data_IF_234788186807
#
_entry.id   IF_234788186807
#
_cell.length_a   1.000
_cell.length_b   1.000
_cell.length_c   1.000
_cell.angle_alpha   90.00
_cell.angle_beta   90.00
_cell.angle_gamma   90.00
#
_symmetry.space_group_name_H-M   'P 1'
#
loop_
_entity.id
_entity.type
_entity.pdbx_description
1 polymer ?
#
# COMPACT_ATOMS: atom_id res chain seq x y z
N UNK A 1 6.54 -31.99 14.45
CA UNK A 1 6.23 -30.05 14.29
C UNK A 1 4.67 -30.12 13.95
N UNK A 2 3.68 -30.57 14.44
CA UNK A 2 2.60 -30.53 13.84
C UNK A 2 2.14 -29.99 12.09
N UNK A 3 0.99 -29.87 11.67
CA UNK A 3 0.90 -29.80 10.39
C UNK A 3 0.33 -28.55 10.23
N UNK A 4 0.68 -27.68 8.65
CA UNK A 4 0.64 -26.73 8.56
C UNK A 4 -0.97 -26.23 7.76
N UNK A 5 -0.86 -27.78 6.81
CA UNK A 5 -1.98 -27.77 5.68
C UNK A 5 -3.52 -28.55 6.98
N UNK A 6 -3.76 -28.81 7.88
CA UNK A 6 -5.04 -29.22 8.00
C UNK A 6 -4.36 -28.53 9.99
N UNK A 7 -3.49 -27.20 10.10
CA UNK A 7 -3.46 -26.81 11.04
C UNK A 7 -3.64 -27.10 12.58
N UNK A 8 -2.25 -28.06 12.73
CA UNK A 8 -2.34 -29.08 14.43
C UNK A 8 -1.15 -28.33 14.86
N UNK A 9 -1.02 -28.77 15.86
CA UNK A 9 0.42 -28.72 16.91
C UNK A 9 0.71 -27.49 17.19
N UNK A 10 2.06 -27.27 16.90
CA UNK A 10 2.68 -25.81 17.06
C UNK A 10 2.31 -25.18 15.50
N UNK A 11 1.94 -25.57 14.57
CA UNK A 11 1.34 -24.72 13.68
C UNK A 11 -0.02 -24.36 13.79
N UNK A 12 -0.72 -24.96 14.44
CA UNK A 12 -2.18 -23.86 14.92
C UNK A 12 -2.03 -23.02 16.11
N UNK A 13 -1.02 -23.40 17.27
CA UNK A 13 -0.65 -22.60 18.16
C UNK A 13 -0.09 -21.13 17.98
N UNK A 14 0.78 -21.45 16.54
CA UNK A 14 1.19 -20.27 16.04
C UNK A 14 0.16 -19.45 15.40
N UNK A 15 -0.30 -19.78 14.69
CA UNK A 15 -1.42 -19.44 14.08
C UNK A 15 -3.01 -18.63 14.98
N UNK A 16 -2.88 -19.68 16.15
CA UNK A 16 -4.17 -18.65 17.12
C UNK A 16 -3.78 -17.72 17.84
N UNK A 17 -2.07 -17.74 18.23
CA UNK A 17 -1.37 -16.58 18.12
C UNK A 17 -1.07 -15.17 17.50
N UNK A 18 -1.59 -15.44 16.79
CA UNK A 18 -1.09 -14.39 15.66
C UNK A 18 -2.67 -13.68 15.30
N UNK A 19 -3.90 -14.72 15.40
CA UNK A 19 -4.48 -14.08 15.30
C UNK A 19 -5.19 -13.50 16.07
N UNK A 20 -4.65 -13.84 17.70
CA UNK A 20 -5.30 -12.84 18.83
C UNK A 20 -4.08 -11.57 18.60
N UNK A 21 -2.83 -11.45 18.35
CA UNK A 21 -2.15 -9.95 17.93
C UNK A 21 -2.83 -9.55 17.11
N UNK A 22 -3.14 -9.94 16.04
CA UNK A 22 -3.98 -9.00 14.52
C UNK A 22 -5.24 -9.02 14.72
N UNK A 23 -5.83 -8.73 15.71
CA UNK A 23 -7.17 -8.65 16.25
C UNK A 23 -8.58 -9.50 15.09
N UNK A 24 -8.21 -10.79 14.94
CA UNK A 24 -8.50 -11.79 13.65
C UNK A 24 -8.85 -12.86 14.36
N UNK A 25 -10.25 -13.35 13.98
CA UNK A 25 -10.60 -14.47 14.86
C UNK A 25 -9.98 -15.54 14.24
N UNK A 26 -9.04 -15.78 13.14
CA UNK A 26 -8.35 -16.85 12.64
C UNK A 26 -7.35 -16.08 11.78
N UNK A 27 -6.06 -16.75 11.69
CA UNK A 27 -4.89 -16.63 10.98
C UNK A 27 -4.48 -18.04 10.47
N UNK A 28 -4.31 -18.25 8.81
CA UNK A 28 -3.96 -18.54 8.17
C UNK A 28 -2.03 -18.15 7.55
N UNK A 29 -0.68 -18.94 7.81
CA UNK A 29 0.22 -18.85 6.94
C UNK A 29 -0.19 -19.29 6.21
N UNK A 30 0.59 -18.36 5.08
CA UNK A 30 0.71 -18.72 3.75
C UNK A 30 2.49 -18.29 3.61
N UNK A 31 2.67 -19.74 2.92
CA UNK A 31 4.48 -19.43 2.86
C UNK A 31 4.60 -19.38 1.51
N UNK A 32 3.65 -18.96 0.17
CA UNK A 32 3.95 -18.59 -0.79
C UNK A 32 3.88 -17.37 -1.29
N UNK A 33 3.79 -16.43 -0.56
CA UNK A 33 3.53 -14.88 -0.81
C UNK A 33 1.88 -14.35 -0.82
N UNK A 34 1.77 -13.22 -0.72
CA UNK A 34 0.01 -12.36 -0.63
C UNK A 34 -0.26 -12.92 -1.89
N UNK A 35 0.53 -13.21 -3.13
CA UNK A 35 0.10 -13.90 -4.35
C UNK A 35 -0.76 -15.42 -3.96
N UNK A 36 -0.10 -16.39 -3.39
CA UNK A 36 -0.44 -17.36 -2.72
C UNK A 36 -2.17 -17.19 -1.96
N UNK A 37 -1.86 -16.07 -0.99
CA UNK A 37 -2.87 -15.73 -0.19
C UNK A 37 -4.13 -15.21 -0.48
N UNK A 38 -3.89 -14.45 -2.06
CA UNK A 38 -5.08 -13.96 -2.70
C UNK A 38 -5.52 -14.73 -3.24
N UNK A 39 -5.50 -15.98 -4.12
CA UNK A 39 -6.00 -17.27 -4.66
C UNK A 39 -6.30 -18.01 -3.81
N UNK A 40 -5.99 -18.68 -2.69
CA UNK A 40 -6.68 -18.97 -1.27
C UNK A 40 -8.53 -18.56 -0.91
N UNK A 41 -8.36 -17.35 -0.72
CA UNK A 41 -9.05 -16.47 -0.12
C UNK A 41 -10.34 -16.17 -1.54
N UNK A 42 -9.96 -15.95 -2.78
CA UNK A 42 -10.92 -15.85 -3.44
C UNK A 42 -11.27 -17.05 -4.04
N UNK A 43 -10.81 -18.39 -4.37
CA UNK A 43 -11.04 -19.81 -4.80
C UNK A 43 -12.11 -20.15 -3.87
N UNK A 44 -11.62 -19.68 -2.55
CA UNK A 44 -12.66 -20.21 -1.16
C UNK A 44 -13.65 -19.57 -1.24
N UNK A 45 -14.25 -18.24 -1.63
CA UNK A 45 -15.03 -16.74 -1.11
C UNK A 45 -15.67 -17.24 -2.39
N UNK A 46 -15.76 -17.34 -4.13
CA UNK A 46 -15.94 -16.69 -5.09
C UNK A 46 -16.45 -17.92 -6.06
N UNK A 47 -17.64 -18.13 -6.51
CA UNK A 47 -18.06 -19.44 -7.63
C UNK A 47 -18.56 -18.35 -8.72
N UNK A 48 -18.61 -18.90 -9.72
CA UNK A 48 -18.68 -18.96 -11.27
C UNK A 48 -20.22 -18.20 -11.33
N UNK A 49 -19.74 -16.65 -12.17
CA UNK A 49 -21.22 -15.80 -11.83
C UNK A 49 -21.45 -15.19 -10.54
N UNK A 50 -20.76 -14.76 -9.93
CA UNK A 50 -20.40 -14.14 -8.36
C UNK A 50 -20.26 -12.61 -9.12
N UNK A 51 -20.86 -11.42 -8.47
CA UNK A 51 -20.69 -10.20 -8.77
C UNK A 51 -19.89 -9.87 -7.72
N UNK A 52 -18.43 -9.50 -7.91
CA UNK A 52 -17.81 -8.57 -7.57
C UNK A 52 -16.96 -7.54 -7.39
N UNK A 53 -17.38 -6.43 -6.34
CA UNK A 53 -17.11 -5.11 -6.22
C UNK A 53 -15.00 -5.03 -6.51
N UNK A 54 -14.72 -4.72 -7.89
CA UNK A 54 -13.36 -4.95 -7.80
C UNK A 54 -12.70 -3.42 -8.56
N UNK A 55 -12.02 -3.02 -7.12
CA UNK A 55 -11.05 -1.62 -7.33
C UNK A 55 -10.19 -2.24 -8.84
N UNK A 56 -9.88 -1.40 -9.80
CA UNK A 56 -9.47 -1.33 -10.85
C UNK A 56 -7.58 -1.23 -10.70
N UNK A 57 -7.42 -1.09 -9.57
CA UNK A 57 -5.76 -1.17 -9.36
C UNK A 57 -5.06 -2.14 -8.40
N UNK A 58 -5.80 -3.02 -8.65
CA UNK A 58 -5.62 -4.17 -7.77
C UNK A 58 -4.44 -5.36 -8.12
N UNK A 59 -3.83 -6.02 -7.23
CA UNK A 59 -2.54 -6.76 -7.86
C UNK A 59 -3.23 -8.03 -9.06
N UNK A 60 -2.29 -8.53 -9.79
CA UNK A 60 -2.45 -9.38 -10.89
C UNK A 60 -2.81 -11.00 -10.59
N UNK A 61 -2.53 -11.19 -9.31
CA UNK A 61 -2.94 -12.52 -8.30
C UNK A 61 -4.68 -12.69 -7.90
N UNK A 62 -5.41 -10.87 -7.84
CA UNK A 62 -6.68 -11.11 -7.29
C UNK A 62 -7.00 -10.82 -8.81
N UNK A 63 -7.01 -10.36 -9.47
CA UNK A 63 -7.45 -10.79 -10.82
C UNK A 63 -7.38 -11.87 -11.43
N UNK A 64 -6.97 -12.16 -11.40
CA UNK A 64 -6.42 -13.70 -12.06
C UNK A 64 -7.43 -15.06 -10.89
N UNK A 65 -7.28 -14.50 -9.59
CA UNK A 65 -7.77 -15.28 -8.97
C UNK A 65 -9.57 -15.08 -8.74
N UNK A 66 -9.92 -14.09 -8.95
CA UNK A 66 -10.91 -13.86 -8.79
C UNK A 66 -12.07 -14.03 -10.24
N UNK A 67 -11.34 -13.43 -11.32
CA UNK A 67 -11.78 -13.12 -12.27
C UNK A 67 -11.41 -14.90 -13.65
N UNK A 68 -10.57 -15.33 -13.65
CA UNK A 68 -10.27 -16.11 -14.40
C UNK A 68 -10.76 -17.87 -13.20
N UNK A 69 -9.55 -17.72 -12.54
CA UNK A 69 -9.93 -19.29 -11.55
C UNK A 69 -11.41 -19.20 -11.03
N UNK A 70 -12.06 -18.47 -10.66
CA UNK A 70 -13.18 -18.55 -9.76
C UNK A 70 -14.29 -18.29 -11.01
N UNK A 71 -14.36 -17.75 -11.83
CA UNK A 71 -14.96 -17.30 -12.82
C UNK A 71 -16.36 -16.42 -12.67
N UNK A 72 -15.76 -15.55 -11.07
CA UNK A 72 -16.72 -13.94 -10.99
C UNK A 72 -17.01 -13.08 -12.03
N UNK A 73 -17.86 -11.79 -11.79
CA UNK A 73 -17.95 -11.11 -12.67
C UNK A 73 -17.58 -9.91 -12.13
N UNK A 74 -16.70 -8.99 -12.42
CA UNK A 74 -16.21 -7.98 -12.34
C UNK A 74 -17.09 -6.44 -12.12
N UNK A 75 -17.38 -5.76 -11.38
CA UNK A 75 -18.00 -4.60 -10.98
C UNK A 75 -16.96 -2.84 -10.97
N UNK A 76 -16.26 -2.62 -11.83
CA UNK A 76 -15.01 -2.11 -11.79
C UNK A 76 -15.20 -0.75 -11.22
N UNK A 77 -14.14 -0.35 -10.01
CA UNK A 77 -14.85 0.91 -9.79
C UNK A 77 -13.38 1.86 -10.05
N UNK A 78 -13.06 3.19 -10.72
CA UNK A 78 -11.93 3.87 -10.83
C UNK A 78 -11.21 4.49 -10.36
N UNK A 79 -9.85 4.31 -9.54
CA UNK A 79 -9.08 4.71 -8.78
C UNK A 79 -8.72 6.46 -9.52
N UNK A 80 -8.26 7.03 -9.04
CA UNK A 80 -7.95 8.25 -8.95
C UNK A 80 -6.38 8.33 -9.51
N UNK A 81 -6.15 9.22 -10.48
CA UNK A 81 -5.13 9.97 -10.51
C UNK A 81 -4.44 11.13 -11.06
N UNK A 82 -3.28 11.17 -10.14
CA UNK A 82 -2.99 12.68 -10.42
C UNK A 82 -2.06 13.19 -11.47
N UNK A 83 -1.81 14.49 -11.82
CA UNK A 83 -1.05 14.95 -13.24
C UNK A 83 0.15 14.07 -13.22
N UNK A 84 1.01 13.94 -12.17
CA UNK A 84 2.14 13.10 -11.69
C UNK A 84 2.07 12.11 -12.26
N UNK A 85 1.44 11.47 -12.40
CA UNK A 85 1.17 9.95 -12.26
C UNK A 85 1.26 9.02 -11.49
N UNK A 86 1.26 9.64 -10.12
CA UNK A 86 0.94 9.11 -8.80
C UNK A 86 -0.54 8.05 -8.82
N UNK A 87 -0.71 7.40 -8.45
CA UNK A 87 -2.46 6.50 -8.47
C UNK A 87 -2.29 6.28 -6.76
N UNK A 88 -3.65 7.15 -6.78
CA UNK A 88 -4.32 7.39 -5.51
C UNK A 88 -5.88 6.19 -5.55
N UNK A 89 -7.03 6.61 -4.34
CA UNK A 89 -7.75 5.76 -4.06
C UNK A 89 -8.84 5.75 -4.96
N UNK A 90 -9.92 4.65 -4.82
CA UNK A 90 -11.42 5.14 -5.24
C UNK A 90 -11.91 6.73 -5.17
N UNK A 91 -12.68 6.97 -6.78
CA UNK A 91 -13.18 7.95 -6.58
C UNK A 91 -14.54 8.03 -5.68
N UNK A 92 -14.46 8.90 -4.67
CA UNK A 92 -15.54 9.34 -3.74
C UNK A 92 -16.98 8.53 -4.25
N UNK A 93 -17.30 9.30 -5.42
CA UNK A 93 -18.70 9.22 -5.95
C UNK A 93 -18.85 7.27 -6.23
N UNK A 94 -17.58 6.84 -6.92
CA UNK A 94 -17.79 5.60 -6.94
C UNK A 94 -18.25 3.90 -6.03
N UNK A 95 -18.16 5.11 -4.36
CA UNK A 95 -18.75 4.52 -3.17
C UNK A 95 -20.58 4.47 -2.86
N UNK A 96 -20.91 5.40 -3.93
CA UNK A 96 -22.53 5.71 -3.60
C UNK A 96 -23.05 4.62 -4.42
N UNK A 97 -24.19 4.20 -3.40
CA UNK A 97 -24.72 3.00 -3.36
C UNK A 97 -25.48 3.10 -4.95
N UNK A 98 -26.19 4.21 -5.54
CA UNK A 98 -27.17 4.11 -6.36
C UNK A 98 -26.46 3.78 -7.58
N UNK A 99 -24.67 4.55 -7.44
CA UNK A 99 -23.77 4.36 -8.57
C UNK A 99 -23.43 2.68 -8.62
N UNK A 100 -23.20 2.46 -7.98
CA UNK A 100 -22.96 0.75 -7.64
C UNK A 100 -24.23 0.05 -8.14
N UNK A 101 -25.38 0.21 -7.71
CA UNK A 101 -26.75 -0.61 -8.22
C UNK A 101 -27.08 0.14 -9.99
N UNK A 102 -26.16 0.40 -10.14
CA UNK A 102 -26.24 1.16 -11.66
C UNK A 102 -25.92 0.17 -12.43
N UNK A 103 -24.07 0.29 -12.12
CA UNK A 103 -23.03 -0.52 -12.66
C UNK A 103 -23.48 -2.65 -12.74
N UNK A 104 -24.73 -2.73 -11.39
CA UNK A 104 -24.43 -4.28 -11.25
C UNK A 104 -25.81 -4.05 -12.26
N UNK A 105 -26.62 -3.26 -12.53
CA UNK A 105 -28.23 -3.62 -13.71
C UNK A 105 -27.84 -3.58 -15.02
N UNK A 106 -26.21 -2.81 -15.22
CA UNK A 106 -25.93 -3.30 -17.20
C UNK A 106 -25.06 -4.77 -16.76
N UNK A 107 -24.84 -5.57 -15.78
CA UNK A 107 -24.95 -7.24 -15.77
C UNK A 107 -25.63 -7.80 -15.67
N UNK A 108 -26.55 -7.55 -14.45
CA UNK A 108 -27.77 -8.48 -13.74
C UNK A 108 -28.18 -7.68 -12.77
N UNK A 109 -29.42 -7.15 -13.97
CA UNK A 109 -30.79 -5.95 -13.52
C UNK A 109 -31.48 -7.09 -12.10
N UNK A 110 -31.64 -8.11 -11.75
CA UNK A 110 -32.19 -8.81 -10.97
C UNK A 110 -31.10 -8.56 -9.80
N UNK A 111 -30.21 -8.82 -9.86
CA UNK A 111 -29.09 -8.68 -8.29
C UNK A 111 -28.97 -7.32 -7.99
N UNK A 112 -29.69 -6.50 -8.94
CA UNK A 112 -28.98 -4.89 -8.46
C UNK A 112 -30.26 -4.65 -7.29
N UNK A 113 -31.79 -5.34 -7.45
CA UNK A 113 -32.21 -5.13 -6.57
C UNK A 113 -32.39 -6.07 -5.47
N UNK A 114 -31.10 -6.99 -5.08
CA UNK A 114 -31.03 -7.22 -3.97
C UNK A 114 -30.51 -6.47 -2.54
N UNK A 115 -30.73 -6.99 -1.83
CA UNK A 115 -30.60 -6.10 -0.64
C UNK A 115 -28.57 -6.20 -0.28
N UNK A 116 -28.56 -7.23 -0.54
CA UNK A 116 -26.87 -7.69 -0.92
C UNK A 116 -26.61 -8.53 -2.50
N UNK A 117 -26.11 -7.63 -3.22
CA UNK A 117 -26.06 -7.90 -4.85
C UNK A 117 -24.46 -8.61 -5.28
N UNK A 118 -23.58 -8.03 -4.30
CA UNK A 118 -22.03 -8.63 -4.44
C UNK A 118 -21.82 -9.65 -3.17
N UNK A 119 -21.07 -10.63 -3.91
CA UNK A 119 -20.51 -11.75 -3.25
C UNK A 119 -19.09 -11.19 -2.25
N UNK A 120 -18.47 -10.15 -2.94
CA UNK A 120 -17.37 -9.60 -2.17
C UNK A 120 -17.14 -8.21 -2.67
N UNK A 121 -16.51 -7.12 -1.93
CA UNK A 121 -15.59 -6.13 -2.45
C UNK A 121 -13.72 -6.40 -2.48
N UNK A 122 -13.57 -6.10 -3.30
CA UNK A 122 -12.02 -6.42 -3.33
C UNK A 122 -11.36 -5.17 -3.66
N UNK A 123 -10.72 -4.47 -2.07
CA UNK A 123 -9.88 -3.54 -1.97
C UNK A 123 -8.53 -3.15 -1.86
N UNK A 124 -7.97 -2.47 -2.28
CA UNK A 124 -6.39 -2.54 -2.07
C UNK A 124 -6.29 -1.51 -0.82
N UNK A 125 -5.74 -2.39 0.64
CA UNK A 125 -6.22 -0.99 1.94
C UNK A 125 -4.93 -0.02 1.26
N UNK A 126 -3.97 -0.42 0.73
CA UNK A 126 -2.57 0.39 0.55
C UNK A 126 -1.96 0.66 -0.12
N UNK A 127 -2.08 1.44 -1.32
CA UNK A 127 -1.33 1.59 -2.71
C UNK A 127 0.11 1.55 -2.62
N UNK A 128 0.51 1.06 -4.19
CA UNK A 128 2.11 1.31 -4.02
C UNK A 128 3.20 2.72 -3.72
N UNK A 129 1.85 3.68 -4.06
CA UNK A 129 2.21 5.08 -4.31
C UNK A 129 1.76 5.96 -2.90
N UNK A 130 1.38 5.11 -1.72
CA UNK A 130 1.42 5.74 -0.70
C UNK A 130 0.13 6.11 -0.03
N UNK A 131 -1.27 5.52 -0.68
CA UNK A 131 -2.29 5.84 -0.39
C UNK A 131 -3.09 4.54 0.51
N UNK A 132 -3.24 5.03 1.63
CA UNK A 132 -3.84 4.69 1.98
C UNK A 132 -5.46 4.80 2.30
N UNK A 133 -6.09 3.73 2.38
CA UNK A 133 -8.00 4.07 2.58
C UNK A 133 -8.24 4.28 3.97
N UNK A 134 -9.34 5.18 4.55
CA UNK A 134 -9.96 4.50 5.63
C UNK A 134 -10.75 3.51 5.64
N UNK A 135 -10.39 2.74 6.62
CA UNK A 135 -11.31 1.55 5.89
C UNK A 135 -12.83 1.40 6.86
N UNK A 136 -12.80 2.10 7.75
CA UNK A 136 -13.99 2.51 8.32
C UNK A 136 -14.82 3.41 7.47
N UNK A 137 -14.09 4.26 7.22
CA UNK A 137 -15.39 4.77 6.01
C UNK A 137 -15.52 3.66 4.47
N UNK A 138 -15.28 2.56 4.22
CA UNK A 138 -15.11 2.05 2.90
C UNK A 138 -16.35 0.74 3.81
N UNK A 139 -16.27 0.33 4.80
CA UNK A 139 -17.24 -0.83 5.44
C UNK A 139 -18.19 0.10 5.59
N UNK A 140 -18.71 1.38 6.40
CA UNK A 140 -20.34 2.44 5.70
C UNK A 140 -20.66 2.43 5.12
N UNK A 141 -19.61 2.99 3.87
CA UNK A 141 -20.34 3.47 2.43
C UNK A 141 -20.94 1.94 1.54
N UNK A 142 -20.04 0.99 2.12
CA UNK A 142 -20.45 -0.50 0.68
C UNK A 142 -20.55 -1.83 1.58
N UNK A 143 -20.53 -1.57 2.73
CA UNK A 143 -20.04 -3.33 3.63
C UNK A 143 -21.81 -3.39 3.21
N UNK A 144 -22.72 -3.22 3.31
CA UNK A 144 -24.24 -3.19 3.82
C UNK A 144 -24.40 -4.32 1.99
N UNK A 145 -23.75 -3.70 1.19
CA UNK A 145 -23.91 -4.49 -0.20
C UNK A 145 -23.07 -5.75 -0.39
N UNK A 146 -22.53 -5.90 0.74
CA UNK A 146 -21.54 -7.06 0.15
C UNK A 146 -21.06 -8.20 1.21
N UNK A 147 -21.57 -9.17 0.95
CA UNK A 147 -21.35 -10.17 1.62
C UNK A 147 -19.87 -10.26 2.67
N UNK A 148 -19.08 -9.87 1.64
CA UNK A 148 -17.68 -9.78 2.29
C UNK A 148 -17.16 -8.36 1.94
N UNK A 149 -16.19 -8.00 2.59
CA UNK A 149 -14.54 -6.87 2.12
C UNK A 149 -12.96 -7.15 2.74
N UNK A 150 -12.89 -8.04 0.86
CA UNK A 150 -11.35 -8.19 1.17
C UNK A 150 -10.60 -7.27 0.81
N UNK A 151 -10.26 -6.62 1.94
CA UNK A 151 -8.72 -5.66 1.74
C UNK A 151 -7.38 -6.64 1.36
N UNK A 152 -6.59 -6.23 -0.05
CA UNK A 152 -5.47 -6.73 0.29
C UNK A 152 -4.56 -5.51 0.96
N UNK A 153 -4.09 -6.38 1.99
CA UNK A 153 -3.03 -5.38 2.39
C UNK A 153 -1.31 -5.80 2.16
N UNK A 154 -1.28 -6.06 1.45
CA UNK A 154 0.37 -6.24 1.43
C UNK A 154 1.75 -5.30 0.86
N UNK A 155 0.93 -4.18 0.97
CA UNK A 155 1.81 -2.96 1.28
C UNK A 155 1.89 -2.48 2.50
N UNK A 156 0.88 -3.19 3.92
CA UNK A 156 0.58 -2.54 4.93
C UNK A 156 0.73 -3.73 5.76
N UNK A 157 -0.43 -3.40 7.19
CA UNK A 157 -0.04 -4.20 8.31
C UNK A 157 -0.11 -4.19 9.43
N UNK A 158 0.45 -3.00 9.01
CA UNK A 158 1.30 -2.70 10.57
C UNK A 158 0.03 -1.49 11.25
N UNK A 159 -0.93 -0.76 10.38
CA UNK A 159 -2.03 0.12 10.41
C UNK A 159 -2.23 0.18 12.03
N UNK A 160 -2.74 -1.00 12.42
CA UNK A 160 -3.38 -1.80 13.80
C UNK A 160 -2.60 -1.24 15.37
N UNK A 161 -1.34 -1.20 14.99
CA UNK A 161 -0.41 -0.93 15.82
C UNK A 161 -0.01 0.18 15.98
N UNK A 162 0.07 1.23 15.09
CA UNK A 162 -0.11 2.65 15.37
C UNK A 162 -1.67 3.46 15.28
N UNK A 163 -1.57 3.94 16.85
CA UNK A 163 -2.85 4.27 17.43
C UNK A 163 -3.56 5.40 16.31
N UNK A 164 -2.66 6.37 15.75
CA UNK A 164 -3.67 7.39 14.64
C UNK A 164 -4.04 6.63 13.48
N UNK A 165 -3.87 5.74 13.36
CA UNK A 165 -4.24 5.11 11.99
C UNK A 165 -5.30 4.03 11.98
N UNK A 166 -5.90 3.56 13.49
CA UNK A 166 -6.55 3.12 13.84
C UNK A 166 -8.02 2.60 12.93
N UNK A 167 -8.55 4.00 12.44
CA UNK A 167 -9.52 3.53 11.39
C UNK A 167 -9.22 3.10 9.95
N UNK A 168 -7.70 3.42 9.43
CA UNK A 168 -7.04 2.41 8.10
C UNK A 168 -7.32 0.85 8.62
N UNK A 169 -7.07 0.67 9.76
CA UNK A 169 -7.15 -0.80 9.88
C UNK A 169 -8.12 -1.56 10.15
N UNK A 170 -8.85 -2.70 9.20
CA UNK A 170 -10.29 -3.49 8.80
C UNK A 170 -10.70 -4.33 9.80
N UNK A 171 -8.91 -4.53 10.53
CA UNK A 171 -8.98 -5.33 12.09
C UNK A 171 -9.06 -4.95 13.16
N UNK A 172 -9.37 -3.78 13.26
CA UNK A 172 -9.92 -3.14 14.57
C UNK A 172 -10.88 -2.41 14.52
N UNK A 173 -12.11 -2.67 13.50
CA UNK A 173 -13.34 -2.25 12.92
C UNK A 173 -14.37 -3.11 14.36
N UNK A 174 -15.14 -2.28 14.64
CA UNK A 174 -16.76 -3.42 15.41
C UNK A 174 -17.64 -3.45 14.72
N UNK A 175 -17.64 -4.75 14.37
CA UNK A 175 -18.56 -5.08 13.50
C UNK A 175 -19.77 -5.73 14.32
N UNK A 176 -21.18 -5.59 13.75
CA UNK A 176 -22.01 -6.25 13.82
C UNK A 176 -23.01 -7.37 12.94
N UNK A 177 -24.19 -8.19 13.10
CA UNK A 177 -24.86 -9.07 12.69
C UNK A 177 -24.84 -8.58 10.78
N UNK A 178 -25.10 -7.55 10.51
CA UNK A 178 -25.37 -6.58 9.42
C UNK A 178 -23.99 -6.34 8.92
N UNK A 179 -23.33 -5.94 8.57
CA UNK A 179 -21.70 -5.61 8.52
C UNK A 179 -21.16 -7.00 7.82
N UNK A 180 -20.23 -6.68 6.82
CA UNK A 180 -19.37 -7.85 5.82
C UNK A 180 -18.59 -8.63 6.53
N UNK A 181 -18.54 -10.00 6.47
CA UNK A 181 -17.20 -10.44 6.78
C UNK A 181 -15.85 -9.77 6.48
N UNK A 182 -14.90 -9.65 6.98
CA UNK A 182 -13.75 -8.77 6.56
C UNK A 182 -12.86 -10.23 6.34
N UNK A 183 -12.23 -10.22 5.48
CA UNK A 183 -10.78 -10.80 4.88
C UNK A 183 -9.78 -9.81 4.92
N UNK A 184 -8.44 -10.07 5.85
CA UNK A 184 -6.83 -9.29 4.88
C UNK A 184 -6.13 -10.06 4.91
N UNK A 185 -5.37 -9.72 3.55
CA UNK A 185 -3.92 -10.24 3.19
C UNK A 185 -3.03 -9.57 3.46
N UNK A 186 -1.58 -10.33 4.28
CA UNK A 186 -0.57 -9.21 4.63
C UNK A 186 0.87 -9.95 3.84
N UNK A 187 1.51 -9.00 3.44
CA UNK A 187 3.41 -9.64 2.67
C UNK A 187 3.65 -9.47 3.94
N UNK A 188 4.10 -9.96 4.56
CA UNK A 188 4.65 -10.17 6.22
C UNK A 188 6.40 -10.02 6.04
N UNK A 189 6.60 -10.26 4.60
CA UNK A 189 8.18 -10.03 4.08
C UNK A 189 8.15 -8.66 3.47
N UNK A 190 7.73 -7.75 3.59
CA UNK A 190 7.40 -6.12 3.36
C UNK A 190 8.41 -5.08 3.63
N UNK A 191 7.19 -5.17 4.74
CA UNK A 191 7.64 -3.88 5.48
C UNK A 191 7.48 -4.62 7.16
N UNK A 192 6.96 -5.82 7.83
CA UNK A 192 6.91 -6.73 8.83
C UNK A 192 8.25 -7.66 8.58
N UNK A 193 8.69 -8.12 9.59
CA UNK A 193 9.40 -9.05 10.22
C UNK A 193 9.47 -9.97 9.61
N UNK A 194 9.25 -10.71 8.18
CA UNK A 194 8.52 -12.14 7.85
C UNK A 194 10.14 -11.99 6.92
N UNK A 195 10.69 -13.35 6.73
CA UNK A 195 11.32 -14.23 5.56
C UNK A 195 10.76 -13.72 4.00
N UNK A 196 11.63 -13.63 3.05
CA UNK A 196 10.68 -13.65 1.86
C UNK A 196 9.92 -14.38 1.40
N UNK A 197 8.90 -14.31 1.04
CA UNK A 197 7.53 -14.81 0.60
C UNK A 197 6.79 -15.22 2.03
N UNK A 198 6.92 -14.73 3.26
CA UNK A 198 5.92 -14.86 4.41
C UNK A 198 4.92 -14.07 4.16
N UNK A 199 4.08 -14.57 4.25
CA UNK A 199 2.01 -14.23 3.98
C UNK A 199 1.10 -14.60 4.93
N UNK A 200 0.10 -13.63 5.22
CA UNK A 200 -0.73 -14.30 6.13
C UNK A 200 -2.51 -13.90 5.82
N UNK A 201 -3.18 -14.97 5.89
CA UNK A 201 -4.81 -14.64 5.64
C UNK A 201 -4.96 -14.34 7.06
N UNK A 202 -5.83 -13.06 7.47
CA UNK A 202 -6.29 -12.71 9.14
C UNK A 202 -7.85 -12.77 8.46
N UNK A 203 -8.84 -13.11 9.02
CA UNK A 203 -10.29 -13.57 8.82
C UNK A 203 -10.84 -12.90 10.23
N UNK A 204 -11.89 -12.24 10.01
CA UNK A 204 -12.50 -11.46 10.73
C UNK A 204 -14.35 -11.79 10.48
N UNK A 205 -14.54 -12.72 10.55
CA UNK A 205 -15.93 -12.73 10.48
C UNK A 205 -17.11 -13.61 11.36
N UNK A 206 -16.68 -13.49 12.59
CA UNK A 206 -17.10 -14.37 13.72
C UNK A 206 -18.64 -13.67 13.68
N UNK A 207 -18.99 -12.34 13.76
CA UNK A 207 -20.35 -11.86 13.66
C UNK A 207 -20.92 -12.22 12.85
N UNK A 208 -21.07 -12.87 11.96
CA UNK A 208 -21.99 -13.30 11.02
C UNK A 208 -22.29 -14.59 10.94
N UNK A 209 -21.58 -16.06 11.62
CA UNK A 209 -21.19 -17.07 11.67
C UNK A 209 -22.68 -17.70 12.10
N UNK A 210 -23.22 -18.45 11.12
CA UNK A 210 -24.88 -19.23 11.57
C UNK A 210 -25.22 -18.42 9.98
N UNK A 211 -24.85 -17.63 9.53
CA UNK A 211 -25.83 -16.76 8.17
C UNK A 211 -25.07 -17.48 6.87
N UNK A 212 -25.83 -17.44 5.93
CA UNK A 212 -25.39 -18.23 4.54
C UNK A 212 -24.54 -17.80 3.54
N UNK A 213 -24.27 -16.61 4.08
CA UNK A 213 -23.13 -15.91 3.58
C UNK A 213 -21.63 -16.22 4.26
N UNK A 214 -21.51 -16.75 5.46
CA UNK A 214 -20.60 -17.06 6.46
C UNK A 214 -19.55 -17.81 5.58
N UNK A 215 -18.40 -17.92 5.53
CA UNK A 215 -17.32 -18.72 4.77
C UNK A 215 -16.97 -19.76 5.93
N UNK A 216 -17.42 -21.15 6.11
CA UNK A 216 -16.73 -21.69 6.66
C UNK A 216 -15.06 -22.21 7.17
N UNK A 217 -14.47 -22.24 7.90
CA UNK A 217 -13.29 -22.62 7.82
C UNK A 217 -12.64 -24.22 6.90
N UNK A 218 -13.62 -24.99 7.24
CA UNK A 218 -13.51 -25.66 5.99
C UNK A 218 -13.53 -25.99 4.75
N UNK A 219 -14.32 -24.76 3.99
CA UNK A 219 -14.17 -24.40 2.45
C UNK A 219 -12.58 -23.51 2.73
N UNK A 220 -12.62 -22.50 2.84
CA UNK A 220 -11.04 -21.74 3.12
C UNK A 220 -10.08 -22.86 3.10
N UNK A 221 -10.39 -23.49 4.16
CA UNK A 221 -9.19 -24.70 4.52
C UNK A 221 -8.72 -25.28 3.31
N UNK A 222 -9.81 -25.82 2.43
CA UNK A 222 -9.59 -26.80 1.09
C UNK A 222 -9.09 -26.23 0.09
N UNK A 223 -9.72 -24.86 -0.69
CA UNK A 223 -8.96 -24.07 -1.18
C UNK A 223 -6.99 -23.28 -0.30
N UNK A 224 -7.16 -23.39 0.48
CA UNK A 224 -5.35 -23.22 1.84
C UNK A 224 -4.75 -24.60 0.96
N UNK A 225 -5.21 -26.00 0.93
CA UNK A 225 -4.30 -27.28 0.90
C UNK A 225 -4.47 -26.82 -0.54
N UNK A 226 -5.09 -26.16 -1.41
CA UNK A 226 -4.76 -26.68 -3.36
C UNK A 226 -3.85 -25.99 -3.52
N UNK A 227 -3.62 -24.97 -2.50
CA UNK A 227 -2.21 -23.73 -3.52
C UNK A 227 -1.73 -23.87 -2.47
N UNK A 228 -1.56 -24.85 -2.40
CA UNK A 228 -0.26 -24.86 -0.63
C UNK A 228 0.63 -26.14 -1.03
N UNK A 229 1.64 -26.22 -0.85
CA UNK A 229 2.67 -26.81 -0.77
C UNK A 229 2.49 -27.73 0.24
N UNK A 230 2.65 -29.32 0.09
CA UNK A 230 2.82 -30.34 0.69
C UNK A 230 4.08 -30.56 1.71
N UNK A 231 5.53 -29.64 0.94
CA UNK A 231 6.86 -29.15 1.81
C UNK A 231 6.19 -28.05 2.18
N UNK A 232 6.56 -27.33 3.45
CA UNK A 232 6.49 -26.28 4.08
C UNK A 232 7.81 -25.65 4.40
N UNK A 233 8.18 -24.74 4.19
CA UNK A 233 9.40 -24.01 4.45
C UNK A 233 9.24 -23.43 6.03
N UNK A 234 10.04 -24.54 6.66
CA UNK A 234 10.18 -24.03 8.11
C UNK A 234 10.37 -22.59 8.69
N UNK A 235 11.26 -22.48 7.94
CA UNK A 235 12.12 -20.93 8.30
C UNK A 235 10.93 -19.80 8.06
N UNK A 236 10.27 -19.58 6.47
CA UNK A 236 9.20 -18.90 6.59
C UNK A 236 8.21 -19.15 7.80
N UNK A 237 7.95 -19.81 7.99
CA UNK A 237 7.15 -20.66 8.88
C UNK A 237 7.17 -20.19 9.98
N UNK A 238 8.35 -19.95 10.93
CA UNK A 238 8.98 -19.11 12.51
C UNK A 238 9.21 -18.22 12.08
N UNK A 239 9.36 -18.08 10.66
CA UNK A 239 9.54 -15.76 10.77
C UNK A 239 8.43 -15.23 10.84
N UNK A 240 6.94 -16.26 10.70
CA UNK A 240 5.81 -15.51 10.80
C UNK A 240 5.51 -15.48 12.37
N UNK A 241 5.63 -16.78 13.21
CA UNK A 241 5.79 -16.49 14.43
C UNK A 241 6.29 -16.03 15.46
N UNK A 242 7.60 -15.37 14.75
CA UNK A 242 8.30 -14.35 15.15
C UNK A 242 8.24 -12.74 14.92
N UNK A 243 7.38 -12.71 14.15
CA UNK A 243 6.54 -11.48 13.42
C UNK A 243 5.38 -10.79 14.39
N UNK A 244 4.28 -12.48 14.57
CA UNK A 244 3.03 -12.37 15.55
C UNK A 244 4.20 -11.47 16.85
N UNK A 245 5.20 -12.50 17.89
CA UNK A 245 5.28 -11.74 18.97
C UNK A 245 5.79 -10.83 19.03
N UNK A 246 6.46 -9.94 17.95
CA UNK A 246 7.60 -8.95 18.18
C UNK A 246 6.47 -7.83 18.01
N UNK A 247 5.45 -8.57 17.19
CA UNK A 247 3.85 -6.74 17.22
C UNK A 247 2.96 -7.38 18.37
N UNK A 248 3.48 -8.28 19.43
CA UNK A 248 2.54 -8.27 20.97
C UNK A 248 2.72 -7.29 21.66
N UNK A 249 1.54 -6.55 21.90
CA UNK A 249 1.56 -5.44 23.25
C UNK A 249 2.46 -4.55 23.24
N UNK A 250 2.86 -4.17 24.12
CA UNK A 250 3.62 -2.36 24.09
C UNK A 250 4.90 -1.94 23.39
N UNK A 251 5.12 -3.56 22.85
CA UNK A 251 6.86 -3.92 21.96
C UNK A 251 6.37 -3.87 20.48
N UNK A 252 5.64 -3.90 20.12
CA UNK A 252 5.34 -3.39 18.96
C UNK A 252 4.69 -2.21 18.58
N UNK A 253 3.88 -1.88 19.40
CA UNK A 253 3.37 -0.31 19.60
C UNK A 253 4.92 0.70 19.84
N UNK A 254 5.56 0.36 20.57
CA UNK A 254 6.69 1.18 20.73
C UNK A 254 7.49 0.83 19.62
N UNK A 255 8.01 -0.47 18.92
CA UNK A 255 8.76 -0.73 17.19
C UNK A 255 7.82 0.50 16.34
N UNK A 256 6.85 0.29 16.27
CA UNK A 256 6.10 1.19 15.45
C UNK A 256 6.13 2.83 15.22
N UNK A 257 5.99 3.05 16.52
CA UNK A 257 5.92 4.67 17.34
C UNK A 257 7.28 4.58 16.93
N UNK A 258 8.48 4.32 17.16
CA UNK A 258 10.46 4.66 16.78
C UNK A 258 10.02 5.08 15.11
N UNK A 259 9.69 4.29 14.38
CA UNK A 259 9.88 4.07 12.97
C UNK A 259 8.97 5.48 12.34
N UNK A 260 7.53 5.83 12.88
CA UNK A 260 6.54 7.09 12.52
C UNK A 260 7.71 7.93 12.45
N UNK A 261 8.17 8.01 13.92
CA UNK A 261 9.32 9.44 14.27
C UNK A 261 10.13 9.38 13.45
N UNK A 262 11.01 8.31 12.97
CA UNK A 262 12.07 8.04 12.14
C UNK A 262 11.34 8.78 10.71
N UNK A 263 10.38 8.17 10.65
CA UNK A 263 10.16 9.09 9.06
C UNK A 263 9.15 10.30 8.76
N UNK A 264 8.93 10.80 9.90
CA UNK A 264 8.80 12.44 9.92
C UNK A 264 9.90 12.67 10.24
N UNK A 265 10.78 12.87 10.91
CA UNK A 265 12.10 13.38 11.06
C UNK A 265 13.05 13.11 9.50
N UNK A 266 12.91 12.08 8.69
CA UNK A 266 13.30 12.01 7.66
C UNK A 266 13.05 12.46 6.62
N UNK A 267 11.71 13.62 6.28
CA UNK A 267 11.06 14.16 5.74
C UNK A 267 10.79 15.61 6.25
N UNK A 268 10.85 16.19 7.59
CA UNK A 268 11.45 17.34 7.44
C UNK A 268 13.02 17.29 7.43
N UNK A 269 13.73 16.53 7.23
CA UNK A 269 15.34 16.61 7.06
C UNK A 269 15.02 16.87 5.61
N UNK A 270 14.62 16.59 5.05
CA UNK A 270 13.99 16.59 2.75
C UNK A 270 14.09 18.03 3.19
N UNK A 271 12.77 18.46 3.60
CA UNK A 271 12.57 19.67 3.60
C UNK A 271 13.65 20.71 4.08
N UNK A 272 13.47 20.53 4.85
CA UNK A 272 15.04 21.62 5.66
C UNK A 272 15.78 22.07 4.52
N UNK A 273 16.93 20.27 4.38
CA UNK A 273 18.40 20.43 3.35
C UNK A 273 18.19 20.79 1.90
N UNK A 274 17.38 19.86 1.21
CA UNK A 274 16.90 19.54 -0.06
C UNK A 274 16.24 20.76 -0.60
N UNK A 275 16.34 21.72 -1.88
CA UNK A 275 16.21 22.87 -2.64
C UNK A 275 14.71 22.06 -3.72
N UNK A 276 15.10 20.94 -4.13
CA UNK A 276 14.52 20.85 -5.60
C UNK A 276 13.31 19.52 -5.26
N UNK A 277 14.11 18.43 -4.34
CA UNK A 277 13.38 17.25 -3.68
C UNK A 277 12.30 17.32 -2.75
N UNK A 278 11.04 16.93 -2.77
CA UNK A 278 10.26 17.20 -1.64
C UNK A 278 9.07 15.89 -1.50
N UNK A 279 9.01 15.67 -0.16
CA UNK A 279 8.19 14.46 0.40
C UNK A 279 6.65 14.64 -0.10
N UNK A 280 6.13 13.86 -0.47
CA UNK A 280 3.82 14.71 -0.65
C UNK A 280 3.83 14.29 1.36
N UNK A 281 3.50 15.50 1.50
CA UNK A 281 3.23 15.94 2.96
C UNK A 281 2.07 17.30 2.69
N UNK A 282 0.87 17.28 3.58
CA UNK A 282 0.44 18.64 3.21
C UNK A 282 1.29 19.78 3.86
N UNK A 283 0.89 20.67 2.90
CA UNK A 283 1.82 22.25 3.20
C UNK A 283 1.91 22.89 4.74
N UNK A 284 0.47 23.01 5.40
CA UNK A 284 -0.04 23.17 6.19
C UNK A 284 -1.27 22.15 7.27
N UNK A 285 -0.63 22.59 7.95
CA UNK A 285 -1.59 21.85 9.38
C UNK A 285 -1.71 22.36 10.48
N UNK A 286 -3.03 22.62 10.81
CA UNK A 286 -3.60 23.42 12.36
C UNK A 286 -2.99 24.77 11.68
N UNK A 287 -2.67 25.25 10.62
CA UNK A 287 -2.61 26.64 10.44
C UNK A 287 -0.83 27.07 10.62
N UNK A 288 -0.25 25.80 10.56
CA UNK A 288 1.75 25.94 10.46
C UNK A 288 2.11 25.32 9.39
N UNK A 289 3.52 25.62 8.92
CA UNK A 289 3.79 25.00 8.10
C UNK A 289 4.06 23.48 8.56
N UNK A 290 3.80 22.38 7.65
CA UNK A 290 3.88 20.85 8.05
C UNK A 290 5.48 20.32 8.95
N UNK A 291 6.83 20.84 8.69
CA UNK A 291 7.55 20.72 9.15
C UNK A 291 8.46 21.25 10.44
N UNK A 292 7.31 22.39 10.58
CA UNK A 292 7.50 22.99 12.11
C UNK A 292 6.62 22.42 13.35
N UNK A 293 5.62 21.61 13.17
CA UNK A 293 5.18 20.98 13.85
C UNK A 293 6.19 19.56 14.79
N UNK A 294 5.58 19.49 16.44
CA UNK A 294 6.46 18.89 17.08
C UNK A 294 6.41 17.38 16.70
N UNK A 295 7.47 16.35 16.20
CA UNK A 295 7.45 15.37 16.07
C UNK A 295 6.51 14.05 16.85
N UNK A 296 6.72 14.30 17.68
CA UNK A 296 5.77 13.61 18.64
C UNK A 296 3.98 13.72 18.50
N UNK A 297 3.83 15.08 18.59
CA UNK A 297 2.30 15.73 18.25
C UNK A 297 1.89 15.03 16.73
N UNK A 298 2.82 15.06 16.27
CA UNK A 298 2.85 14.82 14.62
C UNK A 298 2.54 13.01 14.41
N UNK A 299 3.28 12.54 15.35
CA UNK A 299 2.63 10.85 15.66
C UNK A 299 1.53 10.54 15.55
N UNK A 300 1.36 11.46 16.64
CA UNK A 300 -0.23 11.18 17.59
C UNK A 300 -1.50 11.51 16.78
N UNK A 301 -1.06 12.56 15.41
CA UNK A 301 -1.96 13.14 14.60
C UNK A 301 -1.93 12.74 13.02
N UNK A 302 -2.94 11.83 12.70
CA UNK A 302 -3.15 11.10 11.60
C UNK A 302 -3.66 12.31 10.24
N UNK A 303 -4.19 13.54 11.06
CA UNK A 303 -4.24 15.05 9.77
C UNK A 303 -3.26 15.36 9.60
N UNK A 304 -1.89 15.20 10.11
CA UNK A 304 -0.45 15.57 9.49
C UNK A 304 -0.05 14.67 7.91
N UNK A 305 -0.92 13.17 7.87
CA UNK A 305 -0.66 12.82 6.60
C UNK A 305 -1.99 12.46 6.13
N UNK A 306 -3.02 13.66 6.06
CA UNK A 306 -4.63 13.44 5.28
C UNK A 306 -4.66 14.27 3.89
N UNK A 307 -5.10 13.26 2.98
CA UNK A 307 -4.89 14.27 1.51
C UNK A 307 -6.10 15.06 1.79
N UNK A 308 -6.25 15.92 1.97
CA UNK A 308 -7.55 16.90 2.13
C UNK A 308 -8.18 17.22 0.54
N UNK A 309 -9.30 17.12 0.96
CA UNK A 309 -10.48 17.70 -0.80
C UNK A 309 -9.87 18.80 -1.11
N UNK A 310 -9.52 18.34 -2.79
CA UNK A 310 -9.18 19.55 -3.40
C UNK A 310 -7.66 20.21 -3.36
N UNK A 311 -6.51 19.57 -2.29
CA UNK A 311 -5.31 20.00 -2.18
C UNK A 311 -4.87 20.11 -3.39
N UNK A 312 -4.15 21.33 -3.76
CA UNK A 312 -3.48 20.98 -5.02
C UNK A 312 -2.04 20.55 -4.99
N UNK A 313 -1.62 20.35 -4.10
CA UNK A 313 -0.13 19.84 -3.58
C UNK A 313 -0.08 18.28 -3.51
N UNK A 314 -0.93 17.48 -3.79
CA UNK A 314 -1.56 16.14 -4.15
C UNK A 314 -1.94 16.48 -5.73
N UNK A 315 -3.08 17.03 -5.95
CA UNK A 315 -3.95 17.08 -7.13
C UNK A 315 -4.61 16.19 -7.21
N UNK A 316 -5.06 15.15 -6.84
CA UNK A 316 -6.45 13.87 -6.15
C UNK A 316 -7.55 14.69 -6.84
N UNK A 317 -8.18 14.65 -7.32
CA UNK A 317 -10.11 15.23 -7.61
C UNK A 317 -10.86 14.41 -6.52
N UNK A 318 -12.32 14.33 -6.63
CA UNK A 318 -12.84 13.46 -5.68
C UNK A 318 -12.78 12.69 -4.81
N UNK A 319 -12.09 13.24 -3.42
CA UNK A 319 -12.25 12.73 -2.20
C UNK A 319 -12.97 13.09 -1.56
N UNK A 320 -13.39 12.86 -0.19
CA UNK A 320 -13.83 13.41 1.06
C UNK A 320 -12.97 13.52 1.94
N UNK A 321 -12.92 14.06 3.15
CA UNK A 321 -12.46 13.95 4.31
C UNK A 321 -12.22 12.95 4.69
N UNK A 322 -11.24 12.77 4.85
CA UNK A 322 -10.56 11.88 5.75
C UNK A 322 -10.74 10.53 4.99
N UNK A 323 -11.24 10.11 3.94
CA UNK A 323 -10.98 9.26 3.09
C UNK A 323 -9.96 8.91 2.86
N UNK A 324 -8.91 9.40 2.57
CA UNK A 324 -6.91 8.89 2.51
C UNK A 324 -6.68 9.66 3.24
N UNK A 325 -5.04 8.80 3.07
CA UNK A 325 -4.01 9.11 4.28
C UNK A 325 -2.83 8.87 3.30
N UNK A 326 -1.27 9.62 3.43
CA UNK A 326 -0.44 9.47 3.29
C UNK A 326 0.44 7.98 4.04
N UNK A 327 1.15 7.24 3.57
CA UNK A 327 1.04 5.86 4.62
C UNK A 327 2.92 6.69 5.04
N UNK A 328 2.35 6.78 5.92
CA UNK A 328 3.74 7.71 6.92
C UNK A 328 4.76 6.56 7.30
N UNK A 329 4.54 5.41 6.45
CA UNK A 329 5.93 4.37 6.31
C UNK A 329 6.23 4.00 5.01
N UNK A 330 5.57 4.97 3.63
CA UNK A 330 6.30 5.09 2.59
C UNK A 330 6.43 6.73 2.48
N UNK A 331 8.35 7.07 2.12
CA UNK A 331 8.91 8.13 1.81
C UNK A 331 8.99 8.39 0.26
N UNK A 332 7.81 8.65 0.14
CA UNK A 332 7.42 9.13 -0.89
C UNK A 332 8.05 10.86 -1.57
N UNK A 333 9.15 11.15 -2.14
CA UNK A 333 9.58 12.16 -3.08
C UNK A 333 9.69 12.51 -4.37
N UNK A 334 8.99 14.06 -4.29
CA UNK A 334 8.63 14.28 -6.08
C UNK A 334 9.73 14.54 -6.05
N UNK A 335 10.54 14.32 -7.36
CA UNK A 335 11.86 14.44 -7.72
C UNK A 335 11.60 16.12 -8.73
N UNK A 336 12.84 16.70 -9.05
CA UNK A 336 12.66 18.13 -9.73
C UNK A 336 12.09 18.38 -11.01
N UNK A 337 10.99 19.31 -11.31
CA UNK A 337 10.35 20.04 -11.92
C UNK A 337 8.74 19.81 -12.11
N UNK A 338 8.33 19.42 -10.22
CA UNK A 338 7.29 19.40 -9.96
C UNK A 338 7.01 20.42 -9.07
N UNK A 339 6.24 21.12 -9.45
CA UNK A 339 5.74 22.43 -8.15
C UNK A 339 4.62 21.74 -7.34
N UNK A 340 5.15 21.51 -5.85
CA UNK A 340 4.01 20.96 -4.84
C UNK A 340 3.08 21.92 -4.62
N UNK A 341 3.18 23.48 -4.93
CA UNK A 341 2.30 24.00 -4.35
C UNK A 341 1.16 24.51 -5.08
N UNK A 342 1.90 24.36 -6.42
CA UNK A 342 0.55 24.68 -7.23
C UNK A 342 0.19 23.64 -8.19
N UNK A 343 0.73 22.75 -8.01
CA UNK A 343 0.65 21.74 -9.01
C UNK A 343 0.64 21.19 -9.92
N UNK A 344 1.77 22.40 -10.81
CA UNK A 344 2.24 21.94 -11.63
C UNK A 344 3.14 21.64 -12.60
N UNK A 345 4.09 21.28 -13.21
CA UNK A 345 5.21 21.20 -14.05
C UNK A 345 6.07 21.94 -14.57
N UNK A 346 7.36 22.22 -14.02
CA UNK A 346 8.33 23.26 -14.18
C UNK A 346 8.92 23.37 -15.23
N UNK A 347 9.59 24.41 -16.00
CA UNK A 347 10.18 24.21 -16.98
C UNK A 347 11.48 22.71 -16.78
N UNK A 348 11.82 23.00 -15.73
CA UNK A 348 13.32 21.94 -15.76
C UNK A 348 12.82 20.82 -14.66
N UNK A 349 13.35 19.87 -15.15
CA UNK A 349 13.04 18.75 -14.20
C UNK A 349 14.19 17.39 -14.48
N UNK A 350 14.08 16.49 -13.52
CA UNK A 350 14.72 15.81 -13.32
C UNK A 350 14.12 14.38 -13.34
N UNK A 351 13.75 13.18 -14.17
CA UNK A 351 13.58 11.86 -14.05
C UNK A 351 13.94 11.45 -12.70
N UNK A 352 12.96 10.64 -12.06
CA UNK A 352 13.21 9.67 -10.70
C UNK A 352 14.25 8.50 -11.64
N UNK A 353 14.40 8.38 -12.45
CA UNK A 353 15.21 7.14 -12.89
C UNK A 353 16.77 7.32 -13.17
N UNK A 354 16.95 8.68 -13.14
CA UNK A 354 18.43 9.27 -13.25
C UNK A 354 18.70 9.37 -11.35
N UNK A 355 17.68 9.88 -10.69
CA UNK A 355 17.91 9.79 -9.29
C UNK A 355 18.45 8.51 -8.30
N UNK A 356 17.48 7.60 -9.19
CA UNK A 356 17.63 5.97 -8.68
C UNK A 356 18.72 5.46 -9.10
N UNK A 357 19.60 5.93 -10.90
CA UNK A 357 20.74 5.40 -10.66
C UNK A 357 22.07 6.11 -10.22
N UNK A 358 21.60 7.22 -9.89
CA UNK A 358 22.67 7.96 -9.11
C UNK A 358 22.76 6.97 -7.65
N UNK A 359 21.66 6.99 -6.98
CA UNK A 359 21.34 6.62 -5.55
C UNK A 359 22.05 5.02 -5.65
N UNK A 360 21.96 4.02 -6.78
CA UNK A 360 22.80 3.00 -6.62
C UNK A 360 23.87 3.02 -6.78
N UNK A 361 24.21 4.18 -7.67
CA UNK A 361 25.97 4.31 -7.66
C UNK A 361 26.75 4.44 -6.27
N UNK A 362 26.03 5.14 -5.33
CA UNK A 362 25.80 5.23 -3.90
C UNK A 362 25.51 4.65 -2.46
N UNK A 363 25.22 2.70 -3.48
CA UNK A 363 25.08 2.16 -2.39
C UNK A 363 23.47 2.58 -1.73
N UNK A 364 22.89 2.57 -2.10
CA UNK A 364 21.02 3.06 -1.92
C UNK A 364 20.44 2.43 -3.11
N UNK A 365 19.20 1.45 -2.71
CA UNK A 365 18.47 1.04 -3.31
C UNK A 365 16.78 1.42 -2.90
N UNK A 366 16.67 2.27 -3.79
CA UNK A 366 15.12 2.52 -3.59
C UNK A 366 14.12 2.45 -3.65
N UNK A 367 12.99 1.55 -3.44
CA UNK A 367 11.77 0.56 -3.42
C UNK A 367 11.29 0.75 -5.08
N UNK A 368 10.97 1.72 -5.41
CA UNK A 368 10.41 2.39 -6.79
C UNK A 368 10.81 3.54 -7.18
N UNK A 369 11.34 3.85 -8.28
CA UNK A 369 11.06 5.01 -9.29
C UNK A 369 9.63 5.27 -10.49
N UNK A 370 9.60 6.46 -10.51
CA UNK A 370 9.06 6.49 -11.92
C UNK A 370 9.51 7.79 -11.99
N UNK A 371 8.43 8.43 -13.23
CA UNK A 371 9.35 9.64 -13.82
C UNK A 371 9.18 10.85 -13.28
N UNK A 372 8.08 10.96 -12.07
CA UNK A 372 8.44 11.95 -11.16
C UNK A 372 8.45 11.56 -10.02
N UNK A 373 8.74 10.95 -9.49
CA UNK A 373 8.84 10.27 -8.03
C UNK A 373 9.93 9.00 -7.67
N UNK A 374 10.04 9.02 -6.43
CA UNK A 374 11.00 7.95 -5.95
C UNK A 374 10.87 7.76 -4.53
N UNK A 375 10.63 6.31 -4.55
CA UNK A 375 9.83 5.96 -3.24
C UNK A 375 11.26 4.73 -2.28
N UNK A 376 10.55 5.39 -0.97
CA UNK A 376 11.68 4.63 -0.31
C UNK A 376 11.13 3.96 1.02
N UNK A 377 10.94 2.70 1.96
CA UNK A 377 10.13 2.41 2.35
C UNK A 377 11.20 2.13 3.95
N UNK A 378 10.21 3.24 4.92
CA UNK A 378 10.42 3.44 6.04
C UNK A 378 10.01 1.87 6.86
N UNK A 379 10.71 1.44 7.82
CA UNK A 379 10.80 0.31 8.55
C UNK A 379 11.69 0.19 9.68
N UNK A 380 11.21 -0.71 10.34
CA UNK A 380 12.13 -0.62 12.19
C UNK A 380 13.35 -0.89 11.75
N UNK A 381 13.90 -1.41 10.40
CA UNK A 381 15.38 -1.68 10.40
C UNK A 381 16.11 -0.33 9.62
N UNK A 382 15.39 0.79 9.61
CA UNK A 382 15.78 2.04 8.97
C UNK A 382 16.27 2.48 10.51
N UNK A 383 17.87 3.37 10.74
CA UNK A 383 18.35 3.40 11.59
C UNK A 383 18.08 5.12 11.65
N UNK A 384 18.51 6.10 12.74
CA UNK A 384 18.69 7.54 12.13
C UNK A 384 20.14 7.76 11.07
N UNK A 385 21.24 7.08 11.30
CA UNK A 385 22.01 7.05 10.77
C UNK A 385 22.24 6.79 9.41
N UNK A 386 21.57 5.67 9.20
CA UNK A 386 20.75 5.36 7.46
C UNK A 386 20.24 6.35 6.77
N UNK A 387 19.41 7.06 7.39
CA UNK A 387 18.64 7.99 6.84
C UNK A 387 19.53 9.21 7.11
N UNK A 388 20.22 9.82 7.90
CA UNK A 388 21.33 10.91 7.99
C UNK A 388 21.95 10.48 6.82
N UNK A 389 22.32 9.00 6.13
CA UNK A 389 23.04 9.07 5.09
C UNK A 389 22.55 9.21 3.77
N UNK A 390 21.07 8.90 3.32
CA UNK A 390 20.30 8.92 2.42
C UNK A 390 20.25 10.40 2.30
N UNK A 391 19.74 11.26 3.08
CA UNK A 391 19.82 12.46 2.93
C UNK A 391 21.21 13.43 2.75
N UNK A 392 22.64 13.17 3.12
CA UNK A 392 23.32 13.62 2.70
C UNK A 392 23.39 13.30 1.13
N UNK A 393 22.83 11.99 0.58
CA UNK A 393 23.32 11.44 -0.82
C UNK A 393 22.05 12.47 -1.43
N UNK A 394 21.19 12.81 -0.85
CA UNK A 394 20.16 13.50 -1.80
C UNK A 394 20.67 15.04 -1.82
N UNK A 395 21.10 15.66 -0.88
CA UNK A 395 21.65 16.88 -0.59
C UNK A 395 22.90 17.10 -1.79
N UNK A 396 23.68 16.09 -1.89
CA UNK A 396 24.66 15.69 -2.59
C UNK A 396 23.95 15.86 -4.46
N UNK A 397 23.39 15.08 -4.67
CA UNK A 397 22.70 14.72 -5.94
C UNK A 397 22.18 16.40 -6.49
N UNK A 398 21.98 17.28 -5.66
CA UNK A 398 21.08 18.52 -5.78
C UNK A 398 22.47 19.11 -6.11
N UNK A 399 23.45 19.30 -5.26
CA UNK A 399 25.04 20.03 -5.87
C UNK A 399 25.05 19.84 -6.90
N UNK A 400 24.69 18.38 -7.46
CA UNK A 400 25.32 17.97 -8.86
C UNK A 400 24.10 18.53 -10.34
N UNK A 401 22.75 18.98 -9.43
CA UNK A 401 22.28 19.69 -10.28
C UNK A 401 22.83 21.20 -10.65
N UNK A 402 22.68 21.95 -9.26
CA UNK A 402 23.47 23.50 -9.11
C UNK A 402 24.46 23.70 -10.28
N UNK A 403 25.30 22.54 -10.27
CA UNK A 403 26.84 22.77 -10.75
C UNK A 403 26.63 22.31 -12.14
N UNK A 404 25.70 22.25 -12.77
CA UNK A 404 25.30 21.38 -14.22
C UNK A 404 26.34 20.40 -14.38
N UNK A 405 26.26 19.11 -13.44
CA UNK A 405 27.71 18.45 -13.61
C UNK A 405 27.13 16.99 -14.72
N UNK A 406 28.40 16.84 -15.02
CA UNK A 406 28.81 16.01 -16.76
C UNK A 406 27.69 14.94 -16.06
N UNK A 407 27.37 13.90 -16.65
CA UNK A 407 26.49 12.36 -16.36
C UNK A 407 27.69 11.96 -16.29
N UNK A 408 29.13 11.37 -16.93
CA UNK A 408 29.71 10.69 -16.43
C UNK A 408 30.20 11.07 -14.90
N UNK A 409 29.76 11.95 -13.98
CA UNK A 409 30.63 12.00 -12.07
C UNK A 409 28.99 12.02 -12.29
N UNK A 410 28.06 12.04 -12.64
CA UNK A 410 26.59 11.96 -11.95
C UNK A 410 26.18 10.03 -11.92
N UNK A 411 26.11 9.56 -12.66
CA UNK A 411 25.81 8.14 -12.91
C UNK A 411 26.90 7.10 -13.85
N UNK A 412 28.22 7.44 -13.27
CA UNK A 412 29.37 6.47 -13.82
C UNK A 412 29.17 5.29 -14.32
N UNK A 413 28.42 4.31 -13.57
CA UNK A 413 27.78 3.22 -14.13
C UNK A 413 27.00 3.36 -15.27
N UNK A 414 25.86 3.73 -15.47
CA UNK A 414 25.33 4.10 -16.68
C UNK A 414 25.86 4.95 -17.67
N UNK A 415 26.79 6.08 -17.27
CA UNK A 415 27.96 6.42 -18.46
C UNK A 415 28.55 5.42 -18.87
N UNK A 416 29.34 4.66 -18.64
CA UNK A 416 29.97 3.62 -18.73
C UNK A 416 29.17 2.76 -19.91
N UNK A 417 28.25 2.46 -19.84
CA UNK A 417 27.35 1.24 -20.42
C UNK A 417 26.82 2.11 -21.91
N UNK A 418 26.54 3.45 -21.44
CA UNK A 418 25.62 4.23 -22.88
C UNK A 418 26.73 5.40 -23.01
N UNK A 419 28.13 5.25 -23.51
CA UNK A 419 28.98 6.24 -23.72
C UNK A 419 29.12 6.88 -24.52
N UNK A 420 29.00 6.36 -25.52
CA UNK A 420 28.68 7.07 -27.09
C UNK A 420 27.20 8.21 -26.89
N UNK A 421 26.02 7.45 -26.39
CA UNK A 421 24.65 8.06 -26.19
C UNK A 421 25.07 9.59 -25.03
N UNK A 422 25.82 9.32 -23.96
CA UNK A 422 25.57 10.69 -23.05
C UNK A 422 27.06 11.10 -23.03
N UNK A 423 27.76 11.14 -24.18
CA UNK A 423 29.09 11.69 -23.81
C UNK A 423 29.27 13.39 -24.14
N UNK A 424 29.61 14.29 -23.09
CA UNK A 424 29.44 15.55 -23.27
C UNK A 424 28.32 16.28 -22.71
N UNK A 425 27.23 15.03 -22.16
CA UNK A 425 26.08 15.25 -21.84
C UNK A 425 25.83 15.78 -19.80
N UNK A 426 25.56 16.71 -19.63
CA UNK A 426 25.15 17.18 -18.14
C UNK A 426 23.62 16.97 -17.90
N UNK A 427 23.51 17.29 -16.33
CA UNK A 427 22.49 16.99 -16.06
C UNK A 427 21.04 17.80 -16.84
N UNK A 428 21.27 18.77 -17.30
CA UNK A 428 20.42 19.87 -17.43
C UNK A 428 20.08 19.54 -19.18
N UNK A 429 21.04 18.94 -20.09
CA UNK A 429 20.85 18.15 -20.62
C UNK A 429 20.23 17.21 -21.38
N UNK A 430 19.87 16.64 -20.18
CA UNK A 430 19.38 15.27 -20.03
C UNK A 430 17.62 15.34 -20.29
N UNK A 431 17.67 16.54 -19.90
CA UNK A 431 15.88 17.14 -20.14
C UNK A 431 15.56 17.49 -21.45
N UNK A 432 16.41 17.86 -22.34
CA UNK A 432 16.85 18.03 -23.47
C UNK A 432 16.43 17.13 -24.43
N UNK A 433 17.53 15.97 -24.47
CA UNK A 433 17.65 14.60 -25.03
C UNK A 433 16.94 13.41 -24.17
N UNK A 434 15.50 13.50 -23.66
CA UNK A 434 14.83 12.61 -23.20
C UNK A 434 13.40 13.14 -23.13
N UNK A 435 13.24 14.08 -24.25
CA UNK A 435 11.98 15.13 -24.17
C UNK A 435 10.94 14.11 -24.41
N UNK A 436 10.62 12.85 -24.26
CA UNK A 436 9.46 11.91 -24.33
C UNK A 436 9.48 11.70 -23.02
N UNK A 437 9.16 12.36 -22.22
CA UNK A 437 8.08 12.20 -21.14
C UNK A 437 6.81 11.55 -22.05
N UNK A 438 6.10 10.17 -21.83
CA UNK A 438 5.25 9.20 -22.86
C UNK A 438 4.29 9.94 -22.11
N UNK A 439 3.65 10.65 -23.40
CA UNK A 439 2.27 11.38 -23.55
C UNK A 439 1.32 9.88 -23.36
N UNK A 440 1.89 8.63 -23.55
CA UNK A 440 1.10 7.47 -23.98
C UNK A 440 1.50 6.15 -22.74
N UNK A 441 1.67 6.32 -22.06
CA UNK A 441 0.69 4.65 -20.62
C UNK A 441 -0.51 5.03 -21.08
N UNK A 442 -1.34 4.77 -21.98
CA UNK A 442 -2.52 4.47 -22.06
C UNK A 442 -2.72 2.82 -22.01
N UNK A 443 -2.92 2.04 -20.75
CA UNK A 443 -3.28 1.04 -20.79
C UNK A 443 -4.79 0.25 -19.91
#
# INVERSE_FOLDING_TARGET
>A
MGDLLIHEGPALAAQKHAAKVFHADKAYFVLNGTSGANKVVLNALLAPGDLVLYERNNHKSIGYGALIQAGAIPIYLETARNPFGLIGGVLDHCFNEEYIRMLIAERDPKRAMMDRPLRAAVIQLGNYDGCIYNARQVVDKIGHLCDYIFFDSAWVGYEQFIPMMKDCSPLLLNLGPEDPGIIVVQSVHKQQAGFSQASQILKKDSHIKGQKRYLPHKILNNSFMVNSSTSPNYQIFASLDMNAKMQEGESGKLLWHECIVNAIEARKSVIRHCKYLRPIVPPVVHGSKWEDGDTEDMANDISYFAFEPGGKWHSFQGYTKSQYFIDPMKLQLMTPGINMENGEYEDFGIPGIILADYLRDNDVIPEKCDLNDILFLMTPAETPTKLKDLIAKLVRFEKHIDQDSPMEKVIPSIYRKYEEKYRGYTLSLIHISEPTRPLYISY
#
